data_IF_319863725150
#
_entry.id   IF_319863725150
#
_cell.length_a   1.000
_cell.length_b   1.000
_cell.length_c   1.000
_cell.angle_alpha   90.00
_cell.angle_beta   90.00
_cell.angle_gamma   90.00
#
_symmetry.space_group_name_H-M   'P 1'
#
loop_
_entity.id
_entity.type
_entity.pdbx_description
1 polymer ?
#
# COMPACT_ATOMS: atom_id res chain seq x y z
N UNK A 1 -14.03 -14.19 -2.97
CA UNK A 1 -15.30 -13.62 -2.12
C UNK A 1 -15.33 -14.98 -1.30
N UNK A 2 -15.58 -16.25 -2.68
CA UNK A 2 -15.91 -17.41 -1.67
C UNK A 2 -14.92 -18.07 -1.08
N UNK A 3 -14.01 -17.44 -1.41
CA UNK A 3 -12.29 -18.06 -0.14
C UNK A 3 -12.43 -17.36 0.75
N UNK A 4 -12.41 -16.14 1.08
CA UNK A 4 -12.56 -15.52 2.16
C UNK A 4 -13.53 -16.28 3.44
N UNK A 5 -15.13 -16.23 2.15
CA UNK A 5 -16.54 -16.90 3.00
C UNK A 5 -15.89 -18.19 3.98
N UNK A 6 -15.39 -18.78 3.15
CA UNK A 6 -14.63 -20.10 3.86
C UNK A 6 -14.13 -20.02 4.86
N UNK A 7 -12.99 -19.20 4.61
CA UNK A 7 -11.86 -18.98 5.49
C UNK A 7 -12.27 -18.26 6.92
N UNK A 8 -13.43 -17.56 7.36
CA UNK A 8 -13.80 -16.89 8.10
C UNK A 8 -15.03 -17.43 8.59
N UNK A 9 -16.01 -18.58 8.16
CA UNK A 9 -17.21 -19.32 8.27
C UNK A 9 -16.83 -19.31 10.25
N UNK A 10 -16.13 -19.56 10.31
CA UNK A 10 -15.73 -20.42 11.66
C UNK A 10 -14.95 -19.38 12.87
N UNK A 11 -14.61 -18.01 12.47
CA UNK A 11 -14.45 -17.14 13.27
C UNK A 11 -15.14 -16.53 13.93
N UNK A 12 -15.42 -16.12 15.75
CA UNK A 12 -16.24 -15.68 16.10
C UNK A 12 -16.08 -14.11 15.81
N UNK A 13 -16.64 -13.72 14.71
CA UNK A 13 -16.62 -12.42 14.65
C UNK A 13 -17.57 -12.21 13.07
N UNK A 14 -18.00 -10.84 13.34
CA UNK A 14 -19.17 -10.55 12.07
C UNK A 14 -18.01 -9.92 10.94
N UNK A 15 -17.92 -10.09 9.90
CA UNK A 15 -17.10 -10.04 9.14
C UNK A 15 -18.71 -9.06 7.57
N UNK A 16 -17.69 -8.27 7.26
CA UNK A 16 -18.39 -7.15 6.22
C UNK A 16 -17.44 -7.59 4.87
N UNK A 17 -17.82 -7.56 3.34
CA UNK A 17 -16.51 -7.76 2.41
C UNK A 17 -16.89 -6.41 1.69
N UNK A 18 -15.77 -5.09 1.51
CA UNK A 18 -16.47 -4.53 0.66
C UNK A 18 -15.12 -4.57 -0.65
N UNK A 19 -15.90 -5.01 -1.61
CA UNK A 19 -15.07 -4.78 -3.17
C UNK A 19 -14.75 -3.31 -3.74
N UNK A 20 -13.31 -2.97 -3.71
CA UNK A 20 -13.59 -1.88 -4.37
C UNK A 20 -13.24 -1.75 -6.05
N UNK A 21 -14.04 -1.47 -6.93
CA UNK A 21 -13.90 -1.53 -8.21
C UNK A 21 -13.28 -0.14 -8.85
N UNK A 22 -11.87 -0.34 -9.26
CA UNK A 22 -11.67 0.91 -9.72
C UNK A 22 -11.30 1.26 -11.36
N UNK A 23 -12.93 1.06 -11.61
CA UNK A 23 -13.07 1.36 -12.91
C UNK A 23 -12.85 0.11 -13.89
N UNK A 24 -12.89 -1.28 -13.47
CA UNK A 24 -13.01 -2.33 -14.30
C UNK A 24 -13.83 -2.32 -15.19
N UNK A 25 -13.40 -2.38 -16.47
CA UNK A 25 -14.38 -2.92 -17.68
C UNK A 25 -14.84 -4.31 -17.92
N UNK A 26 -14.39 -5.01 -17.35
CA UNK A 26 -14.68 -6.94 -17.04
C UNK A 26 -15.89 -6.90 -16.37
N UNK A 27 -17.33 -7.21 -16.73
CA UNK A 27 -18.27 -7.62 -15.80
C UNK A 27 -17.85 -8.67 -15.13
N UNK A 28 -18.43 -8.64 -13.92
CA UNK A 28 -18.26 -9.44 -12.86
C UNK A 28 -20.03 -10.15 -12.81
N UNK A 29 -19.54 -11.19 -12.13
CA UNK A 29 -20.62 -12.28 -12.36
C UNK A 29 -21.80 -12.19 -11.08
N UNK A 30 -23.37 -11.81 -11.60
CA UNK A 30 -24.01 -11.05 -11.25
C UNK A 30 -24.88 -12.10 -10.18
N UNK A 31 -23.97 -13.23 -9.60
CA UNK A 31 -24.08 -14.14 -8.70
C UNK A 31 -24.00 -12.93 -7.25
N UNK A 32 -24.75 -13.77 -6.31
CA UNK A 32 -24.54 -13.16 -4.94
C UNK A 32 -24.08 -13.86 -4.07
N UNK A 33 -22.89 -13.19 -3.39
CA UNK A 33 -22.47 -14.29 -2.09
C UNK A 33 -22.59 -13.54 -0.81
N UNK A 34 -23.42 -12.52 -0.91
CA UNK A 34 -23.89 -12.18 0.51
C UNK A 34 -24.46 -13.70 1.34
N UNK A 35 -24.28 -13.79 2.10
CA UNK A 35 -25.06 -15.28 3.27
C UNK A 35 -25.61 -14.22 4.53
N UNK A 36 -26.44 -15.00 5.20
CA UNK A 36 -27.02 -14.49 6.45
C UNK A 36 -25.63 -13.40 7.40
N UNK A 37 -24.58 -13.99 7.09
CA UNK A 37 -23.32 -13.93 8.23
C UNK A 37 -22.28 -13.01 7.69
N UNK A 38 -22.29 -13.05 6.35
CA UNK A 38 -21.55 -12.29 5.91
C UNK A 38 -22.12 -11.42 4.61
N UNK A 39 -22.02 -9.65 4.91
CA UNK A 39 -22.40 -9.00 3.78
C UNK A 39 -21.29 -8.75 2.82
N UNK A 40 -21.68 -8.77 1.91
CA UNK A 40 -21.09 -7.95 0.82
C UNK A 40 -21.45 -7.35 -0.33
N UNK A 41 -20.47 -5.96 -0.30
CA UNK A 41 -20.82 -4.73 -1.10
C UNK A 41 -19.64 -4.67 -2.31
N UNK A 42 -19.80 -4.19 -3.73
CA UNK A 42 -19.77 -3.80 -4.50
C UNK A 42 -19.25 -2.27 -4.66
N UNK A 43 -18.19 -1.81 -4.31
CA UNK A 43 -18.41 -0.40 -4.36
C UNK A 43 -17.98 0.21 -5.64
N UNK A 44 -18.30 0.89 -6.98
CA UNK A 44 -18.12 0.73 -8.06
C UNK A 44 -17.63 2.36 -8.19
N UNK A 45 -15.95 2.66 -8.76
CA UNK A 45 -15.38 3.97 -9.19
C UNK A 45 -15.92 4.47 -10.44
N UNK A 46 -16.45 6.01 -10.95
CA UNK A 46 -16.31 6.51 -11.55
C UNK A 46 -15.49 6.26 -12.73
N UNK A 47 -14.23 6.11 -11.85
CA UNK A 47 -13.24 6.40 -13.00
C UNK A 47 -11.91 5.55 -12.57
N UNK A 48 -10.83 4.79 -12.95
CA UNK A 48 -10.15 4.08 -12.45
C UNK A 48 -9.14 5.38 -11.89
N UNK A 49 -8.96 5.30 -10.35
CA UNK A 49 -8.47 6.63 -9.81
C UNK A 49 -6.15 5.55 -9.67
N UNK A 50 -6.44 4.15 -9.64
CA UNK A 50 -5.46 3.65 -9.49
C UNK A 50 -5.18 3.16 -8.15
N UNK A 51 -4.48 2.04 -7.63
CA UNK A 51 -4.34 0.93 -6.95
C UNK A 51 -4.42 1.91 -5.12
N UNK A 52 -3.53 2.82 -4.95
CA UNK A 52 -3.37 3.50 -3.51
C UNK A 52 -4.63 4.32 -3.07
N UNK A 53 -5.05 4.63 -4.21
CA UNK A 53 -6.67 6.10 -4.03
C UNK A 53 -7.49 4.99 -4.01
N UNK A 54 -7.48 4.12 -4.90
CA UNK A 54 -9.09 2.93 -4.67
C UNK A 54 -8.77 2.86 -2.88
N UNK A 55 -7.76 1.87 -2.46
CA UNK A 55 -7.73 1.49 -1.20
C UNK A 55 -8.05 3.08 -0.12
N UNK A 56 -7.67 4.11 -0.71
CA UNK A 56 -7.82 4.85 0.35
C UNK A 56 -9.14 5.47 0.44
N UNK A 57 -10.27 5.86 -0.81
CA UNK A 57 -11.62 5.72 -0.96
C UNK A 57 -12.20 4.75 -0.26
N UNK A 58 -11.79 3.46 -0.52
CA UNK A 58 -12.46 2.56 0.32
C UNK A 58 -12.35 2.62 2.04
N UNK A 59 -10.98 2.60 2.14
CA UNK A 59 -10.63 2.71 3.79
C UNK A 59 -11.88 3.99 4.48
N UNK A 60 -11.76 4.91 3.32
CA UNK A 60 -12.63 6.47 3.67
C UNK A 60 -14.14 6.20 3.79
N UNK A 61 -14.52 5.86 2.59
CA UNK A 61 -15.88 5.08 2.71
C UNK A 61 -16.84 4.10 3.82
N UNK A 62 -15.63 3.15 4.45
CA UNK A 62 -15.59 2.01 5.49
C UNK A 62 -16.06 3.02 6.42
N UNK A 63 -14.67 4.14 6.97
CA UNK A 63 -14.87 4.72 7.99
C UNK A 63 -15.83 5.46 8.40
N UNK A 64 -16.30 6.50 7.21
CA UNK A 64 -17.27 7.29 7.16
C UNK A 64 -18.77 6.57 7.24
N UNK A 65 -19.33 5.59 6.86
CA UNK A 65 -20.53 4.60 6.60
C UNK A 65 -21.03 3.42 7.37
N UNK A 66 -19.73 2.86 8.11
CA UNK A 66 -19.90 1.87 8.42
C UNK A 66 -19.19 1.98 10.20
N UNK A 67 -19.93 1.27 11.25
CA UNK A 67 -19.19 0.67 12.09
C UNK A 67 -18.53 -0.51 12.15
N UNK A 68 -17.11 -0.69 12.45
CA UNK A 68 -15.98 -1.57 12.50
C UNK A 68 -15.14 -1.17 13.93
N UNK A 69 -14.47 -2.11 14.37
CA UNK A 69 -13.00 -2.53 15.38
C UNK A 69 -11.93 -2.45 14.27
N UNK A 70 -12.14 -3.15 12.89
CA UNK A 70 -11.20 -3.54 12.17
C UNK A 70 -11.37 -3.37 10.71
N UNK A 71 -10.03 -3.30 9.63
CA UNK A 71 -10.18 -3.13 8.54
C UNK A 71 -9.17 -4.00 8.12
N UNK A 72 -9.28 -4.89 7.11
CA UNK A 72 -8.12 -5.55 6.33
C UNK A 72 -8.23 -5.59 4.94
N UNK A 73 -7.51 -4.66 4.65
CA UNK A 73 -7.01 -4.35 3.17
C UNK A 73 -6.53 -5.71 2.35
N UNK A 74 -7.11 -6.35 1.47
CA UNK A 74 -5.92 -6.99 0.44
C UNK A 74 -6.25 -6.99 -0.83
N UNK A 75 -5.32 -7.35 -1.79
CA UNK A 75 -5.69 -7.74 -2.96
C UNK A 75 -6.34 -8.51 -3.45
N UNK A 76 -7.77 -8.34 -4.38
CA UNK A 76 -8.49 -9.26 -4.99
C UNK A 76 -7.84 -10.43 -5.79
N UNK A 77 -6.85 -10.10 -5.93
CA UNK A 77 -6.37 -11.67 -7.05
C UNK A 77 -5.81 -12.75 -6.32
N UNK A 78 -5.35 -13.12 -5.34
CA UNK A 78 -5.43 -14.24 -4.75
C UNK A 78 -3.97 -14.21 -3.91
N UNK A 79 -3.33 -13.48 -4.32
CA UNK A 79 -2.18 -12.94 -3.56
C UNK A 79 -1.76 -12.92 -2.19
N UNK A 80 -2.76 -12.11 -1.91
CA UNK A 80 -3.09 -11.93 -0.31
C UNK A 80 -3.67 -13.44 0.14
N UNK A 81 -3.28 -13.96 0.75
CA UNK A 81 -4.05 -15.20 1.49
C UNK A 81 -5.49 -14.92 2.09
N UNK A 82 -6.83 -15.58 1.83
CA UNK A 82 -7.60 -15.87 2.87
C UNK A 82 -7.47 -16.37 4.51
N UNK A 83 -6.40 -17.33 3.99
CA UNK A 83 -6.33 -18.05 5.15
C UNK A 83 -5.61 -17.77 6.55
N UNK A 84 -4.85 -16.36 6.10
CA UNK A 84 -4.08 -14.97 6.61
C UNK A 84 -4.71 -14.26 7.81
N UNK A 85 -5.94 -14.49 7.67
CA UNK A 85 -7.43 -13.74 8.07
C UNK A 85 -7.31 -13.80 9.51
N UNK A 86 -7.13 -15.38 9.65
CA UNK A 86 -7.52 -15.81 11.42
C UNK A 86 -6.53 -15.37 11.73
N UNK A 87 -4.86 -15.33 11.20
CA UNK A 87 -3.71 -14.94 12.00
C UNK A 87 -4.00 -13.40 12.73
N UNK A 88 -4.38 -12.26 11.84
CA UNK A 88 -4.58 -11.35 11.88
C UNK A 88 -5.15 -11.18 13.11
N UNK A 89 -6.46 -11.59 13.53
CA UNK A 89 -7.95 -11.67 13.95
C UNK A 89 -7.31 -12.23 15.36
N UNK A 90 -6.42 -13.20 15.29
CA UNK A 90 -5.95 -14.02 16.77
C UNK A 90 -4.52 -12.93 17.41
N UNK A 91 -4.05 -11.92 16.32
CA UNK A 91 -3.16 -10.84 16.59
C UNK A 91 -3.56 -9.84 17.24
N UNK A 92 -4.81 -9.55 17.07
CA UNK A 92 -5.77 -8.46 17.61
C UNK A 92 -5.21 -8.35 19.09
N UNK A 93 -5.57 -9.18 19.97
CA UNK A 93 -5.56 -9.55 21.35
C UNK A 93 -3.81 -8.90 21.93
N UNK A 94 -3.05 -9.28 21.16
CA UNK A 94 -2.15 -9.18 21.36
C UNK A 94 -1.12 -7.78 20.88
N UNK A 95 -1.47 -7.33 19.83
CA UNK A 95 -1.20 -5.96 19.29
C UNK A 95 -2.79 -4.65 19.63
N UNK A 96 -3.07 -4.35 20.80
CA UNK A 96 -4.15 -3.61 21.59
C UNK A 96 -4.03 -2.28 20.42
N UNK A 97 -4.78 -1.36 19.47
CA UNK A 97 -4.59 -0.53 18.63
C UNK A 97 -3.59 -0.27 18.01
N UNK A 98 -2.64 -1.40 17.99
CA UNK A 98 -1.79 -1.23 16.68
C UNK A 98 -1.65 -1.64 15.45
N UNK A 99 -1.62 -1.20 14.12
CA UNK A 99 -1.58 -1.56 12.95
C UNK A 99 -0.82 -2.90 13.05
N UNK A 100 -1.45 -4.06 12.72
CA UNK A 100 -0.62 -5.24 12.29
C UNK A 100 -0.33 -5.46 10.39
N UNK A 101 0.81 -5.79 10.42
CA UNK A 101 1.35 -6.00 8.89
C UNK A 101 1.73 -7.46 8.69
N UNK A 102 1.18 -8.06 6.87
CA UNK A 102 1.56 -8.97 7.29
C UNK A 102 2.77 -8.94 6.12
N UNK A 103 4.27 -9.27 7.00
CA UNK A 103 5.40 -9.36 6.46
C UNK A 103 5.88 -10.70 5.72
N UNK A 104 6.35 -10.13 4.75
CA UNK A 104 6.75 -11.12 3.46
C UNK A 104 7.53 -12.01 4.25
N UNK A 105 7.60 -13.22 4.13
CA UNK A 105 8.83 -14.10 4.39
C UNK A 105 9.53 -14.66 2.78
N UNK A 106 8.88 -14.68 1.65
CA UNK A 106 9.04 -15.61 0.72
C UNK A 106 8.61 -14.99 -0.47
N UNK A 107 8.95 -14.79 -1.60
CA UNK A 107 9.31 -14.55 -2.77
C UNK A 107 9.24 -15.47 -3.70
N UNK A 108 8.01 -15.82 -4.84
CA UNK A 108 8.23 -16.57 -5.97
C UNK A 108 8.69 -16.29 -7.03
N UNK A 109 9.18 -14.84 -7.19
CA UNK A 109 9.72 -14.39 -7.86
C UNK A 109 11.00 -14.58 -8.58
N UNK A 110 11.19 -14.73 -9.88
CA UNK A 110 12.86 -14.41 -10.38
C UNK A 110 13.84 -13.55 -9.80
N UNK A 111 15.57 -13.90 -10.21
CA UNK A 111 16.47 -13.33 -9.97
C UNK A 111 16.44 -11.91 -9.94
N UNK A 112 16.13 -11.35 -10.55
CA UNK A 112 15.63 -10.08 -11.48
C UNK A 112 14.92 -8.97 -10.54
N UNK A 113 13.92 -9.70 -10.64
CA UNK A 113 12.80 -9.10 -9.40
C UNK A 113 13.46 -8.98 -7.85
N UNK A 114 14.41 -10.15 -7.63
CA UNK A 114 14.61 -10.37 -6.39
C UNK A 114 16.15 -9.28 -6.01
N UNK A 115 16.98 -8.96 -7.23
CA UNK A 115 17.62 -8.05 -7.54
C UNK A 115 16.75 -6.44 -6.97
N UNK A 116 16.22 -6.09 -7.66
CA UNK A 116 15.56 -4.70 -7.58
C UNK A 116 14.63 -4.70 -6.62
N UNK A 117 14.07 -5.53 -6.14
CA UNK A 117 13.52 -5.37 -4.60
C UNK A 117 14.75 -4.92 -3.41
N UNK A 118 15.99 -5.72 -3.33
CA UNK A 118 17.08 -5.21 -3.02
C UNK A 118 17.87 -4.18 -2.57
N UNK A 119 17.58 -3.80 -4.02
CA UNK A 119 17.91 -1.94 -4.50
C UNK A 119 17.24 -1.46 -4.09
N UNK A 120 15.52 -1.55 -4.39
CA UNK A 120 14.49 -0.89 -3.53
C UNK A 120 14.33 -0.63 -2.28
N UNK A 121 14.70 -1.47 -1.47
CA UNK A 121 14.87 -1.61 -0.31
C UNK A 121 15.80 -0.92 0.66
N UNK A 122 17.49 -1.07 -0.05
CA UNK A 122 18.51 -0.29 0.28
C UNK A 122 18.12 1.19 0.12
N UNK A 123 17.61 1.71 -1.18
CA UNK A 123 17.38 2.97 -1.53
C UNK A 123 16.11 3.66 -0.39
N UNK A 124 15.30 2.72 0.00
CA UNK A 124 14.40 2.95 0.74
C UNK A 124 14.69 3.41 2.39
N UNK A 125 15.89 2.63 2.90
CA UNK A 125 16.52 2.95 4.07
C UNK A 125 17.68 3.87 3.81
N UNK A 126 18.65 3.70 3.31
CA UNK A 126 19.21 5.22 2.80
C UNK A 126 18.53 6.32 2.30
N UNK A 127 17.62 6.72 1.91
CA UNK A 127 17.02 8.20 1.64
C UNK A 127 16.30 8.44 2.60
N UNK A 128 15.22 7.22 3.64
CA UNK A 128 14.09 8.37 4.12
C UNK A 128 14.52 7.36 6.01
N UNK A 129 15.57 6.70 5.60
CA UNK A 129 15.46 5.74 7.31
C UNK A 129 14.81 4.69 7.65
N UNK A 130 13.73 4.50 6.58
CA UNK A 130 12.73 3.76 7.18
C UNK A 130 13.23 2.65 6.22
N UNK A 131 12.49 1.36 6.94
CA UNK A 131 12.40 -0.36 6.35
C UNK A 131 11.04 -0.69 6.56
N UNK A 132 10.48 -0.50 5.09
CA UNK A 132 9.76 -1.50 4.61
C UNK A 132 9.50 -2.67 4.07
N UNK A 133 8.75 -3.57 4.67
CA UNK A 133 8.84 -4.81 4.70
C UNK A 133 7.12 -5.69 4.44
N UNK A 134 6.11 -4.72 4.08
CA UNK A 134 5.03 -5.08 4.05
C UNK A 134 4.35 -4.13 2.58
N UNK A 135 3.19 -4.97 2.48
CA UNK A 135 2.28 -4.05 1.44
C UNK A 135 1.00 -3.45 1.88
N UNK A 136 -0.15 -4.13 1.33
CA UNK A 136 -1.33 -3.40 1.70
C UNK A 136 -2.18 -4.29 2.75
N UNK A 137 -1.57 -6.17 2.68
CA UNK A 137 -2.15 -6.55 3.28
C UNK A 137 -2.09 -6.36 4.65
N UNK A 138 -3.11 -5.76 5.42
CA UNK A 138 -2.38 -5.41 7.24
C UNK A 138 -3.97 -5.55 7.78
N UNK A 139 -4.00 -5.54 8.96
CA UNK A 139 -4.84 -5.67 9.93
C UNK A 139 -5.06 -4.14 11.05
N UNK A 140 -6.03 -2.97 10.09
CA UNK A 140 -5.58 -1.75 11.05
C UNK A 140 -7.37 -1.18 11.62
N UNK A 141 -7.12 -1.15 13.23
CA UNK A 141 -7.70 -0.95 13.88
C UNK A 141 -8.41 0.67 13.88
N UNK A 142 -9.88 0.78 13.55
CA UNK A 142 -10.69 1.92 13.68
C UNK A 142 -9.91 3.52 14.13
N UNK A 143 -8.85 3.22 14.72
CA UNK A 143 -7.84 4.48 15.39
C UNK A 143 -6.65 4.76 14.47
N UNK A 144 -6.65 3.83 13.69
CA UNK A 144 -5.04 3.80 12.45
C UNK A 144 -5.95 4.51 11.05
N UNK A 145 -7.17 3.53 11.23
CA UNK A 145 -8.14 4.42 9.74
C UNK A 145 -8.10 5.38 10.07
N UNK A 146 -8.96 6.25 11.09
CA UNK A 146 -9.07 7.77 11.16
C UNK A 146 -7.56 8.46 11.09
N UNK A 147 -6.33 8.17 11.26
CA UNK A 147 -5.52 8.79 10.97
C UNK A 147 -4.68 8.60 9.62
N UNK A 148 -4.88 7.65 9.11
CA UNK A 148 -4.64 7.81 7.60
C UNK A 148 -5.50 8.14 6.73
N UNK A 149 -6.72 8.39 6.93
CA UNK A 149 -8.01 8.91 5.79
C UNK A 149 -7.97 10.90 5.94
N UNK A 150 -7.16 11.15 6.92
CA UNK A 150 -6.91 12.71 7.07
C UNK A 150 -5.19 12.95 6.67
N UNK A 151 -4.45 11.93 6.40
CA UNK A 151 -3.28 11.65 5.97
C UNK A 151 -3.01 11.80 4.65
N UNK A 152 -2.70 13.45 3.74
CA UNK A 152 -2.24 13.53 2.05
C UNK A 152 -1.20 12.37 1.90
N UNK A 153 -0.64 12.09 2.47
CA UNK A 153 0.17 11.14 1.69
C UNK A 153 -0.68 9.67 1.56
N UNK A 154 -1.38 9.50 1.79
CA UNK A 154 -2.36 8.25 1.48
C UNK A 154 -3.10 7.92 0.58
N UNK A 155 -2.85 9.43 -0.09
CA UNK A 155 -3.79 9.77 -1.67
C UNK A 155 -2.31 8.97 -2.70
N UNK A 156 -1.32 8.93 -2.11
CA UNK A 156 0.01 8.71 -2.95
C UNK A 156 0.58 7.27 -2.56
N UNK A 157 0.20 7.11 -1.75
CA UNK A 157 0.88 5.65 -1.08
C UNK A 157 0.75 5.03 0.35
N UNK A 158 0.02 3.73 0.37
CA UNK A 158 -0.46 3.04 1.37
C UNK A 158 0.69 2.73 2.52
N UNK A 159 1.50 1.84 2.15
CA UNK A 159 2.73 1.52 2.71
C UNK A 159 3.45 2.53 3.46
N UNK A 160 3.86 2.99 2.82
CA UNK A 160 4.72 4.60 3.26
C UNK A 160 3.77 5.61 3.61
N UNK A 161 2.55 5.70 3.82
CA UNK A 161 1.38 6.66 4.56
C UNK A 161 1.41 5.95 6.07
N UNK A 162 1.13 4.45 6.21
CA UNK A 162 1.07 3.95 7.51
C UNK A 162 2.21 3.82 8.21
N UNK A 163 3.80 3.94 7.40
CA UNK A 163 5.10 3.77 8.19
C UNK A 163 5.09 5.27 8.61
N UNK A 164 4.52 6.55 8.03
CA UNK A 164 4.31 7.69 8.37
C UNK A 164 3.73 8.14 9.73
N UNK A 165 2.38 7.43 9.90
CA UNK A 165 1.57 8.07 10.80
C UNK A 165 1.70 7.31 11.85
N UNK A 166 2.06 5.75 11.96
CA UNK A 166 2.40 4.88 13.10
C UNK A 166 3.83 4.56 13.10
N UNK A 167 4.01 4.73 14.62
CA UNK A 167 5.49 3.86 15.15
C UNK A 167 6.22 2.60 14.93
N UNK A 168 5.03 1.87 15.22
CA UNK A 168 5.40 0.80 15.84
C UNK A 168 4.17 -0.05 15.19
N UNK A 169 4.55 -1.52 14.72
CA UNK A 169 3.57 -2.01 14.28
C UNK A 169 3.51 -3.45 14.85
N UNK A 170 2.45 -4.14 15.49
CA UNK A 170 2.19 -5.58 14.93
C UNK A 170 3.02 -6.08 14.07
N UNK A 171 2.94 -7.54 13.61
CA UNK A 171 3.23 -8.44 12.31
C UNK A 171 3.13 -9.55 12.42
N UNK A 172 2.61 -10.16 11.61
CA UNK A 172 2.30 -11.64 11.54
C UNK A 172 3.16 -11.83 10.03
N UNK A 173 3.69 -13.30 9.41
CA UNK A 173 4.49 -14.40 9.44
C UNK A 173 3.40 -13.93 7.89
N UNK A 174 3.66 -13.45 6.73
CA UNK A 174 2.74 -13.80 5.43
C UNK A 174 3.00 -14.50 4.00
N UNK A 175 2.90 -15.30 3.44
CA UNK A 175 2.99 -15.93 2.06
C UNK A 175 2.26 -15.65 1.49
N UNK A 176 3.18 -14.94 0.29
CA UNK A 176 2.08 -14.67 -0.81
C UNK A 176 1.81 -16.00 -1.82
N UNK A 177 0.21 -16.10 -1.78
CA UNK A 177 -0.32 -17.07 -2.88
C UNK A 177 -0.08 -16.81 -4.12
N UNK A 178 -0.87 -17.76 -4.95
CA UNK A 178 -1.09 -17.50 -6.43
C UNK A 178 -1.71 -16.74 -7.16
N UNK A 179 -1.63 -16.18 -7.92
CA UNK A 179 -2.65 -15.51 -8.29
C UNK A 179 -4.05 -16.19 -8.75
N UNK A 180 -5.34 -15.96 -8.61
CA UNK A 180 -6.15 -17.01 -9.38
C UNK A 180 -6.27 -16.84 -11.35
N UNK A 181 -5.93 -15.97 -11.41
CA UNK A 181 -5.75 -15.12 -13.16
C UNK A 181 -4.91 -14.77 -13.82
N UNK A 182 -4.26 -15.21 -14.91
CA UNK A 182 -3.05 -14.57 -15.07
C UNK A 182 -2.07 -14.07 -14.56
N UNK A 183 -1.17 -13.30 -15.71
CA UNK A 183 -0.18 -12.93 -15.21
C UNK A 183 -0.35 -11.32 -14.24
N UNK A 184 0.73 -10.68 -13.71
CA UNK A 184 0.27 -9.32 -13.03
C UNK A 184 0.35 -8.58 -14.29
N UNK A 185 -0.48 -7.30 -14.00
CA UNK A 185 -0.86 -6.46 -15.26
C UNK A 185 -0.32 -5.29 -14.59
N UNK A 186 0.85 -5.15 -13.82
CA UNK A 186 1.39 -4.18 -13.59
C UNK A 186 2.81 -4.01 -14.19
N UNK A 187 3.42 -3.70 -15.12
CA UNK A 187 4.54 -3.28 -15.96
C UNK A 187 5.87 -3.09 -15.36
N UNK A 188 7.22 -3.16 -15.24
CA UNK A 188 8.29 -2.89 -14.39
C UNK A 188 8.13 -1.62 -13.96
N UNK A 189 7.78 -0.32 -15.26
CA UNK A 189 7.85 1.22 -14.74
C UNK A 189 6.57 1.42 -14.12
N UNK A 190 5.54 0.61 -14.05
CA UNK A 190 4.62 1.13 -12.69
C UNK A 190 5.31 0.32 -11.21
N UNK A 191 6.10 -0.80 -11.67
CA UNK A 191 6.61 -1.01 -10.22
C UNK A 191 7.70 -0.28 -9.75
N UNK A 192 8.50 0.43 -10.31
CA UNK A 192 9.48 1.61 -10.07
C UNK A 192 8.53 2.58 -9.81
N UNK A 193 7.76 3.07 -10.40
CA UNK A 193 6.95 4.59 -10.05
C UNK A 193 5.93 4.39 -8.66
N UNK A 194 5.63 2.86 -8.45
CA UNK A 194 5.24 2.56 -6.87
C UNK A 194 6.19 2.59 -6.29
N UNK A 195 7.56 1.68 -6.37
CA UNK A 195 8.67 1.75 -4.93
C UNK A 195 9.33 3.37 -4.97
N UNK A 196 8.85 4.28 -5.85
CA UNK A 196 9.44 6.00 -5.85
C UNK A 196 8.45 6.68 -5.27
N UNK A 197 7.13 6.17 -5.31
CA UNK A 197 6.21 6.46 -4.61
C UNK A 197 5.74 6.46 -3.18
N UNK A 198 6.25 5.61 -2.31
CA UNK A 198 6.51 4.85 -1.13
C UNK A 198 8.28 5.97 -0.21
N UNK A 199 9.28 6.37 -1.65
CA UNK A 199 10.11 7.11 -0.80
C UNK A 199 9.60 8.22 -0.72
N UNK A 200 8.85 8.81 -1.62
CA UNK A 200 8.41 10.09 -1.89
C UNK A 200 7.28 10.57 -1.08
N UNK A 201 6.95 9.63 -0.23
CA UNK A 201 6.08 10.01 1.41
C UNK A 201 6.91 11.03 2.26
N UNK A 202 8.20 10.43 2.41
CA UNK A 202 9.51 11.03 3.24
C UNK A 202 10.34 11.85 2.66
N UNK A 203 9.52 12.68 1.36
CA UNK A 203 10.14 13.56 0.59
C UNK A 203 11.63 14.37 1.43
N UNK A 204 11.17 15.36 2.68
CA UNK A 204 11.91 15.92 3.63
C UNK A 204 13.33 15.10 4.14
N UNK A 205 13.08 13.99 4.72
CA UNK A 205 14.11 13.14 4.92
C UNK A 205 14.98 13.00 3.52
N UNK A 206 14.22 12.55 2.12
CA UNK A 206 15.01 12.29 1.07
C UNK A 206 16.16 13.66 1.00
N UNK A 207 15.64 14.94 0.89
CA UNK A 207 16.63 15.97 1.00
C UNK A 207 17.03 16.22 1.99
N UNK A 208 17.31 15.73 3.08
CA UNK A 208 17.93 16.37 4.48
C UNK A 208 19.02 15.39 4.06
N UNK A 209 19.28 14.04 3.66
CA UNK A 209 20.05 12.91 3.27
C UNK A 209 20.75 13.20 1.95
N UNK A 210 20.31 13.48 1.12
CA UNK A 210 20.75 13.88 -0.07
C UNK A 210 21.58 15.15 -0.17
N UNK A 211 21.16 16.50 0.96
CA UNK A 211 22.21 16.78 1.04
C UNK A 211 23.63 16.97 1.43
N UNK A 212 23.31 15.76 2.81
CA UNK A 212 24.40 15.19 3.36
C UNK A 212 25.30 14.14 2.30
N UNK A 213 24.63 13.56 1.81
CA UNK A 213 25.39 12.96 0.65
C UNK A 213 26.19 13.91 -0.14
N UNK A 214 25.47 14.58 -0.79
CA UNK A 214 26.32 16.02 -1.68
C UNK A 214 27.56 16.20 -0.91
N UNK A 215 27.85 16.65 0.23
CA UNK A 215 28.39 17.23 1.03
C UNK A 215 29.87 16.35 1.25
N UNK A 216 29.31 15.09 1.82
CA UNK A 216 29.79 14.04 1.55
C UNK A 216 31.18 14.06 0.12
N UNK A 217 30.29 13.46 -0.41
CA UNK A 217 30.37 12.92 -1.87
C UNK A 217 31.48 14.12 -2.43
N UNK A 218 31.27 15.83 -2.34
CA UNK A 218 31.84 16.60 -3.24
C UNK A 218 33.01 16.88 -2.52
N UNK A 219 33.15 16.35 -1.12
CA UNK A 219 34.89 17.16 -0.21
C UNK A 219 35.21 15.69 -0.66
N UNK A 220 34.46 14.43 -1.30
CA UNK A 220 35.95 13.53 -1.25
C UNK A 220 35.99 13.91 -3.03
N UNK A 221 35.48 14.15 -4.20
CA UNK A 221 36.05 14.41 -5.15
C UNK A 221 36.54 15.38 -5.53
N UNK A 222 36.66 16.57 -4.77
CA UNK A 222 37.01 17.60 -5.23
C UNK A 222 38.40 17.91 -5.61
N UNK A 223 38.99 17.34 -5.16
CA UNK A 223 40.38 17.09 -5.92
C UNK A 223 40.83 16.43 -7.41
N UNK A 224 39.60 15.33 -7.60
CA UNK A 224 39.19 15.06 -8.99
C UNK A 224 38.21 15.16 -9.20
N UNK A 225 37.89 16.28 -9.76
CA UNK A 225 36.87 16.48 -10.66
C UNK A 225 36.70 16.35 -12.35
N UNK A 226 36.08 15.13 -12.05
CA UNK A 226 35.90 15.02 -13.50
C UNK A 226 34.46 14.39 -14.10
N UNK A 227 34.16 14.12 -15.33
CA UNK A 227 32.59 13.89 -15.67
C UNK A 227 32.06 12.17 -14.85
N UNK A 228 32.98 11.54 -14.86
CA UNK A 228 32.88 10.19 -14.07
C UNK A 228 32.10 10.52 -13.02
N UNK A 229 33.44 11.20 -11.92
CA UNK A 229 33.17 11.70 -10.47
C UNK A 229 31.58 12.82 -10.46
N UNK A 230 31.66 13.49 -11.57
CA UNK A 230 30.25 14.43 -10.99
C UNK A 230 28.74 13.55 -11.52
N UNK A 231 29.00 12.85 -12.39
CA UNK A 231 27.53 11.44 -12.83
C UNK A 231 27.32 11.22 -11.16
N UNK A 232 27.49 10.95 -10.14
CA UNK A 232 26.54 10.23 -9.60
C UNK A 232 25.58 11.40 -8.74
N UNK A 233 26.30 12.83 -8.46
CA UNK A 233 26.07 14.01 -8.49
C UNK A 233 24.43 14.82 -9.55
N UNK A 234 24.52 13.91 -10.90
CA UNK A 234 23.74 14.34 -11.41
C UNK A 234 22.31 13.57 -11.46
N UNK A 235 22.98 12.01 -10.83
CA UNK A 235 21.80 11.15 -10.81
C UNK A 235 20.62 11.39 -9.81
N UNK A 236 21.85 11.97 -8.72
CA UNK A 236 21.25 12.36 -7.65
C UNK A 236 20.36 13.33 -7.71
N UNK A 237 20.54 14.98 -8.53
CA UNK A 237 19.53 15.48 -8.88
C UNK A 237 18.03 15.04 -9.84
N UNK A 238 18.33 14.15 -10.45
CA UNK A 238 17.11 13.53 -11.27
C UNK A 238 16.45 12.71 -10.48
N UNK A 239 17.08 11.88 -9.43
CA UNK A 239 16.15 11.11 -8.45
C UNK A 239 15.64 12.04 -7.84
N UNK A 240 15.68 13.02 -7.14
CA UNK A 240 15.29 13.96 -6.38
C UNK A 240 13.88 14.63 -7.39
N UNK A 241 14.53 15.32 -8.56
CA UNK A 241 13.39 15.78 -9.37
C UNK A 241 11.76 14.57 -9.56
N UNK A 242 12.62 13.40 -9.49
CA UNK A 242 11.35 12.33 -9.71
C UNK A 242 10.80 12.11 -8.50
N UNK A 243 11.05 12.56 -7.12
CA UNK A 243 10.66 12.15 -5.92
C UNK A 243 9.13 13.52 -5.35
N UNK A 244 10.05 14.58 -5.72
CA UNK A 244 9.32 15.72 -5.65
C UNK A 244 8.18 15.47 -6.21
N UNK A 245 8.22 14.98 -8.14
CA UNK A 245 6.94 15.36 -8.95
C UNK A 245 6.18 13.85 -8.51
N UNK A 246 6.29 12.49 -7.42
CA UNK A 246 5.58 12.25 -7.34
C UNK A 246 5.36 12.56 -6.00
N UNK A 247 5.80 13.30 -5.08
CA UNK A 247 5.00 13.83 -3.76
C UNK A 247 4.01 14.90 -4.66
N UNK A 248 3.77 15.17 -5.59
CA UNK A 248 2.78 16.36 -5.69
C UNK A 248 1.62 15.18 -6.35
N UNK A 249 1.80 14.11 -5.97
CA UNK A 249 0.59 12.99 -6.32
C UNK A 249 -0.40 12.97 -4.78
N UNK A 250 0.41 14.18 -3.52
CA UNK A 250 -0.17 13.70 -2.64
C UNK A 250 -1.18 15.35 -2.35
N UNK A 251 -2.07 14.58 -2.93
CA UNK A 251 -3.57 15.98 -2.95
C UNK A 251 -4.54 15.52 -2.08
N UNK A 252 -4.56 16.47 -0.89
CA UNK A 252 -5.80 16.02 0.02
C UNK A 252 -7.31 16.61 0.00
N UNK A 253 -7.10 17.68 -1.28
CA UNK A 253 -8.56 18.25 -1.38
C UNK A 253 -9.00 17.11 -2.64
N UNK A 254 -8.11 16.31 -3.49
CA UNK A 254 -8.82 15.10 -3.86
C UNK A 254 -9.40 14.11 -3.51
N UNK A 255 -8.49 13.80 -2.14
CA UNK A 255 -8.54 12.70 -1.06
C UNK A 255 -10.05 13.18 -0.16
N UNK A 256 -10.67 14.63 -0.14
CA UNK A 256 -11.27 14.43 0.63
C UNK A 256 -12.79 14.68 -0.43
N UNK A 257 -12.81 14.89 -1.25
CA UNK A 257 -13.59 14.60 -1.79
C UNK A 257 -13.90 13.49 -2.77
N UNK A 258 -12.88 12.30 -2.05
CA UNK A 258 -12.59 10.53 -3.19
C UNK A 258 -14.63 10.07 -3.19
N UNK A 259 -15.19 10.19 -1.72
CA UNK A 259 -16.43 10.06 -2.65
C UNK A 259 -17.00 10.27 -3.54
N UNK A 260 -17.09 11.48 -4.17
CA UNK A 260 -18.18 11.59 -5.09
C UNK A 260 -17.44 10.95 -6.37
N UNK A 261 -16.18 10.03 -6.35
CA UNK A 261 -16.21 9.63 -7.42
C UNK A 261 -16.71 7.97 -7.15
N UNK A 262 -17.62 7.84 -6.04
CA UNK A 262 -18.40 6.36 -6.09
C UNK A 262 -19.70 6.72 -6.91
N UNK A 263 -19.73 5.59 -7.68
CA UNK A 263 -20.73 5.96 -8.88
C UNK A 263 -22.53 4.79 -8.63
N UNK A 264 -21.78 3.87 -7.57
CA UNK A 264 -22.53 2.70 -7.58
C UNK A 264 -22.13 2.25 -6.38
N UNK A 265 -23.00 1.46 -5.18
CA UNK A 265 -23.07 1.14 -4.10
C UNK A 265 -23.63 -0.23 -4.22
N UNK A 266 -23.73 -1.21 -4.64
CA UNK A 266 -24.72 -2.62 -4.60
C UNK A 266 -24.22 -3.85 -3.23
N UNK A 267 -25.29 -4.21 -3.01
CA UNK A 267 -25.42 -5.36 -2.49
C UNK A 267 -24.74 -6.71 -3.05
N UNK A 268 -24.14 -7.41 -2.96
CA UNK A 268 -24.25 -8.58 -4.17
C UNK A 268 -23.79 -10.00 -3.06
#
# INVERSE_FOLDING_TARGET
>A
IEDINLKVKNINCKFSIFVINDGSTEKYDDKRFSTEEIRVQIISLLKNVGHARSIATGLKYIYEKEDFDYVIPMDGDGEDRPDEISKFIESTDYYVDKAIVGERIKRSEGSIFTFFYVVHKFLTYFFTGKSIKFGNFTCLPKSVVKKFIIEKSSWNSFSGSLVKIEKSFGSIKSTRGKRYFGPSKMSFLNLVKHSLSIISVFKFNVIIRSILFFVIYFAIINKNISLITIFPLFLLIIFLFIIFNLSNRENIKEFNVSLSNIGDVRPH
#
